data_IF_054430255491
#
_entry.id   IF_054430255491
#
_cell.length_a   1.000
_cell.length_b   1.000
_cell.length_c   1.000
_cell.angle_alpha   90.00
_cell.angle_beta   90.00
_cell.angle_gamma   90.00
#
_symmetry.space_group_name_H-M   'P 1'
#
loop_
_entity.id
_entity.type
_entity.pdbx_description
1 polymer ?
#
# COMPACT_ATOMS: atom_id res chain seq x y z
N UNK A 1 25.57 2.57 36.74
CA UNK A 1 25.15 1.92 35.18
C UNK A 1 23.75 0.70 35.70
N UNK A 2 22.97 1.45 35.40
CA UNK A 2 21.15 0.55 35.68
C UNK A 2 21.63 0.61 33.62
N UNK A 3 20.85 -0.11 32.91
CA UNK A 3 20.79 0.17 31.54
C UNK A 3 22.04 -0.97 30.91
N UNK A 4 22.48 -2.23 31.25
CA UNK A 4 23.03 -3.02 30.26
C UNK A 4 22.48 -4.26 29.36
N UNK A 5 21.07 -4.59 30.39
CA UNK A 5 20.58 -5.82 30.23
C UNK A 5 19.12 -5.59 29.87
N UNK A 6 18.09 -4.65 29.11
CA UNK A 6 17.25 -4.90 28.85
C UNK A 6 16.78 -5.05 27.07
N UNK A 7 17.48 -5.91 26.54
CA UNK A 7 17.13 -6.10 25.22
C UNK A 7 15.61 -5.80 24.53
N UNK A 8 15.13 -4.80 25.52
CA UNK A 8 13.50 -4.12 24.88
C UNK A 8 14.13 -2.84 24.08
N UNK A 9 14.33 -3.14 22.70
CA UNK A 9 13.96 -1.77 21.37
C UNK A 9 12.89 -0.70 22.29
N UNK A 10 12.98 0.04 22.78
CA UNK A 10 12.27 1.07 23.22
C UNK A 10 10.86 1.33 21.84
N UNK A 11 9.05 0.54 22.30
CA UNK A 11 8.02 0.93 21.77
C UNK A 11 7.97 1.58 20.63
N UNK A 12 8.72 2.77 20.19
CA UNK A 12 8.63 3.59 18.66
C UNK A 12 9.62 2.93 17.80
N UNK A 13 10.69 2.63 18.37
CA UNK A 13 11.72 1.58 17.27
C UNK A 13 11.13 0.18 17.09
N UNK A 14 10.49 -0.31 17.58
CA UNK A 14 9.63 -1.57 17.18
C UNK A 14 7.99 -1.23 16.27
N UNK A 15 7.59 -0.04 16.67
CA UNK A 15 6.56 0.28 16.06
C UNK A 15 7.04 0.99 14.14
N UNK A 16 8.24 1.62 14.37
CA UNK A 16 9.37 1.70 13.26
C UNK A 16 9.33 0.45 12.02
N UNK A 17 9.24 -0.28 12.67
CA UNK A 17 10.07 -1.41 11.64
C UNK A 17 8.57 -2.15 11.36
N UNK A 18 7.20 -2.35 12.34
CA UNK A 18 5.82 -2.38 11.65
C UNK A 18 5.14 -1.60 10.78
N UNK A 19 5.66 -0.47 10.83
CA UNK A 19 5.16 0.68 9.86
C UNK A 19 6.08 0.27 8.52
N UNK A 20 7.52 -0.24 8.48
CA UNK A 20 8.33 -0.42 7.40
C UNK A 20 7.58 -1.91 6.50
N UNK A 21 7.55 -2.57 7.93
CA UNK A 21 7.04 -4.34 6.92
C UNK A 21 5.56 -3.58 6.68
N UNK A 22 4.53 -3.07 7.17
CA UNK A 22 3.43 -2.50 6.37
C UNK A 22 3.51 -2.43 5.19
N UNK A 23 4.33 -0.94 4.86
CA UNK A 23 4.31 -0.64 3.82
C UNK A 23 4.73 -1.40 2.53
N UNK A 24 6.16 -2.45 3.09
CA UNK A 24 6.44 -3.00 2.00
C UNK A 24 5.57 -4.24 1.54
N UNK A 25 4.06 -4.63 2.86
CA UNK A 25 3.62 -5.27 2.46
C UNK A 25 2.61 -5.02 1.26
N UNK A 26 1.83 -3.56 1.81
CA UNK A 26 1.25 -3.32 0.73
C UNK A 26 1.30 -2.96 -0.08
N UNK A 27 2.83 -2.47 -1.05
CA UNK A 27 3.63 -2.55 -2.21
C UNK A 27 3.46 -3.67 -2.86
N UNK A 28 3.78 -4.68 -2.15
CA UNK A 28 4.00 -6.37 -2.95
C UNK A 28 2.59 -6.59 -3.06
N UNK A 29 1.56 -6.57 -2.67
CA UNK A 29 -0.02 -6.70 -3.08
C UNK A 29 -0.26 -5.86 -4.05
N UNK A 30 -0.07 -4.58 -4.06
CA UNK A 30 -0.59 -3.92 -5.20
C UNK A 30 0.54 -4.31 -6.61
N UNK A 31 2.36 -4.66 -6.49
CA UNK A 31 2.31 -5.28 -7.44
C UNK A 31 1.71 -6.26 -7.73
N UNK A 32 1.58 -7.29 -7.14
CA UNK A 32 0.86 -8.48 -7.34
C UNK A 32 -0.86 -8.17 -8.20
N UNK A 33 -1.30 -7.44 -7.53
CA UNK A 33 -2.74 -6.92 -8.50
C UNK A 33 -2.71 -6.69 -10.01
N UNK A 34 -1.33 -5.84 -10.16
CA UNK A 34 -1.03 -4.95 -11.13
C UNK A 34 -0.92 -5.84 -12.41
N UNK A 35 -0.07 -7.47 -12.18
CA UNK A 35 0.50 -8.38 -12.28
C UNK A 35 -0.67 -8.93 -13.02
N UNK A 36 -1.92 -9.26 -12.07
CA UNK A 36 -2.82 -9.92 -12.16
C UNK A 36 -3.95 -9.33 -13.01
N UNK A 37 -3.91 -7.81 -12.92
CA UNK A 37 -4.85 -6.86 -14.04
C UNK A 37 -3.57 -7.19 -15.44
N UNK A 38 -2.82 -6.75 -15.67
CA UNK A 38 -2.22 -7.54 -17.13
C UNK A 38 -3.20 -8.63 -17.19
N UNK A 39 -2.51 -10.02 -16.99
CA UNK A 39 -2.99 -11.20 -17.36
C UNK A 39 -4.40 -11.18 -17.50
N UNK A 40 -5.12 -10.38 -16.96
CA UNK A 40 -7.15 -10.63 -17.36
C UNK A 40 -7.38 -9.53 -18.13
N UNK A 41 -6.67 -8.23 -18.53
CA UNK A 41 -6.39 -7.38 -19.31
C UNK A 41 -5.89 -7.67 -20.97
N UNK A 42 -4.85 -8.88 -21.14
CA UNK A 42 -4.41 -9.67 -22.11
C UNK A 42 -5.42 -11.03 -22.80
N UNK A 43 -6.25 -11.14 -22.24
CA UNK A 43 -7.53 -12.48 -21.99
C UNK A 43 -8.40 -12.48 -22.65
N UNK A 44 -8.43 -10.85 -23.74
CA UNK A 44 -9.36 -10.05 -23.91
C UNK A 44 -10.66 -10.58 -24.43
N UNK A 45 -11.61 -12.19 -23.90
CA UNK A 45 -12.57 -12.53 -24.78
C UNK A 45 -13.52 -12.69 -23.99
N UNK A 46 -13.84 -12.49 -22.75
CA UNK A 46 -14.66 -12.57 -22.28
C UNK A 46 -15.29 -11.81 -20.85
N UNK A 47 -16.60 -11.00 -21.69
CA UNK A 47 -17.22 -9.66 -21.26
C UNK A 47 -17.90 -10.06 -19.40
N UNK A 48 -18.08 -11.66 -19.44
CA UNK A 48 -18.24 -12.47 -18.00
C UNK A 48 -16.72 -11.71 -17.03
N UNK A 49 -15.91 -12.23 -17.68
CA UNK A 49 -14.41 -11.75 -16.61
C UNK A 49 -14.48 -10.57 -16.27
N UNK A 50 -14.61 -9.47 -17.45
CA UNK A 50 -14.21 -7.96 -17.24
C UNK A 50 -15.38 -7.50 -16.21
N UNK A 51 -16.46 -7.76 -15.81
CA UNK A 51 -17.23 -7.35 -14.96
C UNK A 51 -16.64 -8.27 -13.19
N UNK A 52 -16.44 -9.13 -13.80
CA UNK A 52 -15.98 -9.84 -12.20
C UNK A 52 -14.86 -9.57 -11.92
N UNK A 53 -13.50 -8.72 -12.80
CA UNK A 53 -12.75 -8.22 -12.71
C UNK A 53 -12.74 -6.87 -11.90
N UNK A 54 -14.22 -5.85 -12.71
CA UNK A 54 -14.17 -4.71 -12.07
C UNK A 54 -15.08 -4.52 -10.64
N UNK A 55 -15.43 -6.19 -10.42
CA UNK A 55 -15.93 -5.81 -9.18
C UNK A 55 -14.44 -6.06 -7.85
N UNK A 56 -13.72 -6.75 -8.57
CA UNK A 56 -12.26 -7.45 -7.78
C UNK A 56 -11.65 -6.03 -7.30
N UNK A 57 -11.46 -5.29 -8.29
CA UNK A 57 -10.59 -3.98 -8.93
C UNK A 57 -11.23 -3.13 -7.65
N UNK A 58 -12.64 -2.66 -7.35
CA UNK A 58 -13.40 -1.90 -6.79
C UNK A 58 -13.08 -2.48 -5.39
N UNK A 59 -13.57 -3.60 -4.57
CA UNK A 59 -13.09 -4.06 -3.44
C UNK A 59 -11.17 -4.02 -3.09
N UNK A 60 -10.51 -4.09 -4.39
CA UNK A 60 -9.02 -4.02 -3.74
C UNK A 60 -8.56 -2.61 -3.44
N UNK A 61 -9.32 -1.95 -4.20
CA UNK A 61 -9.22 -0.33 -3.95
C UNK A 61 -9.16 0.17 -2.70
N UNK A 62 -10.93 -0.59 -2.02
CA UNK A 62 -11.12 -0.18 -1.09
C UNK A 62 -10.19 -0.95 0.25
N UNK A 63 -10.05 -1.97 0.57
CA UNK A 63 -9.30 -2.76 0.98
C UNK A 63 -7.72 -2.25 1.48
N UNK A 64 -7.07 -1.46 -0.06
CA UNK A 64 -5.94 -0.93 0.05
C UNK A 64 -5.91 0.71 0.96
N UNK A 65 -7.46 1.27 0.63
CA UNK A 65 -7.21 2.44 1.24
C UNK A 65 -7.61 2.28 2.75
N UNK A 66 -7.65 1.20 3.32
CA UNK A 66 -8.18 1.32 4.80
C UNK A 66 -6.90 0.34 5.60
N UNK A 67 -5.95 -0.01 4.35
CA UNK A 67 -4.71 -0.27 5.34
C UNK A 67 -3.63 0.67 4.96
N UNK A 68 -4.21 1.39 3.59
CA UNK A 68 -3.00 2.96 3.90
C UNK A 68 -3.49 3.53 5.28
N UNK A 69 -4.76 3.63 6.06
CA UNK A 69 -5.17 4.44 6.89
C UNK A 69 -4.57 3.72 7.97
N UNK A 70 -4.67 2.64 8.22
CA UNK A 70 -3.96 2.22 9.66
C UNK A 70 -2.37 2.35 9.29
N UNK A 71 -1.74 2.19 8.39
CA UNK A 71 -0.21 2.79 8.50
C UNK A 71 -0.25 4.50 8.81
N UNK A 72 -0.82 5.20 8.29
CA UNK A 72 -0.96 6.70 8.63
C UNK A 72 -1.16 6.61 10.30
N UNK A 73 -2.26 6.25 10.21
CA UNK A 73 -2.15 6.34 11.96
C UNK A 73 -1.01 5.60 12.88
N UNK A 74 -0.22 4.65 12.69
CA UNK A 74 0.70 4.06 13.12
C UNK A 74 1.43 5.08 12.92
N UNK A 75 1.97 6.06 11.91
CA UNK A 75 2.99 6.76 11.71
C UNK A 75 2.42 8.63 12.43
N UNK A 76 1.55 8.60 12.85
CA UNK A 76 1.37 9.72 13.63
C UNK A 76 1.56 9.07 15.33
N UNK A 77 0.54 8.25 15.35
CA UNK A 77 1.46 7.38 16.85
C UNK A 77 3.01 7.21 17.46
N UNK A 78 4.19 6.97 15.98
CA UNK A 78 4.86 6.53 16.33
C UNK A 78 5.48 8.34 16.19
N UNK A 79 4.77 9.34 15.22
CA UNK A 79 5.74 10.67 15.64
C UNK A 79 5.22 10.99 16.53
N UNK A 80 4.17 10.74 17.87
CA UNK A 80 4.50 11.55 18.93
C UNK A 80 4.88 10.67 19.85
N UNK A 81 5.38 9.59 19.83
CA UNK A 81 6.06 8.88 20.60
C UNK A 81 7.36 9.06 20.34
N UNK A 82 7.96 9.60 19.48
CA UNK A 82 9.78 9.69 19.16
C UNK A 82 9.66 10.98 19.53
N UNK A 83 11.16 10.44 20.70
CA UNK A 83 11.72 11.34 21.80
C UNK A 83 12.61 12.74 20.70
N UNK A 84 13.20 11.79 19.57
CA UNK A 84 13.89 12.66 18.60
C UNK A 84 13.28 13.24 17.67
N UNK A 85 13.11 14.30 18.07
CA UNK A 85 11.93 15.32 16.33
C UNK A 85 12.78 14.89 15.33
N UNK A 86 14.26 14.90 15.15
CA UNK A 86 14.67 14.34 13.57
C UNK A 86 14.66 13.06 13.15
N UNK A 87 13.98 12.10 13.93
CA UNK A 87 13.65 10.77 13.88
C UNK A 87 12.36 10.12 13.15
N UNK A 88 11.68 11.86 13.48
CA UNK A 88 10.25 11.88 12.62
C UNK A 88 9.82 11.12 11.54
N UNK A 89 9.02 10.51 11.03
CA UNK A 89 9.14 10.05 9.48
C UNK A 89 7.65 10.95 9.22
N UNK A 90 7.96 10.90 7.70
CA UNK A 90 7.04 11.79 7.25
C UNK A 90 5.65 11.45 7.13
N UNK A 91 4.72 12.32 7.24
CA UNK A 91 3.37 12.03 7.39
C UNK A 91 2.41 11.59 5.83
N UNK A 92 1.74 10.92 5.86
CA UNK A 92 1.54 10.40 4.39
C UNK A 92 0.27 10.86 4.60
N UNK A 93 -0.15 11.20 3.41
CA UNK A 93 -1.61 11.45 2.79
C UNK A 93 -2.22 10.16 2.04
N UNK A 94 -3.74 9.88 2.63
CA UNK A 94 -4.03 8.48 2.58
C UNK A 94 -4.55 8.83 0.86
N UNK A 95 -4.69 10.09 0.28
CA UNK A 95 -5.57 10.37 -0.82
C UNK A 95 -4.65 10.48 -1.61
N UNK A 96 -3.34 10.99 -1.98
CA UNK A 96 -2.24 10.74 -2.54
C UNK A 96 -2.04 9.74 -2.92
N UNK A 97 -1.46 9.12 -2.13
CA UNK A 97 -0.83 7.55 -1.73
C UNK A 97 -1.98 6.88 -2.96
N UNK A 98 -2.85 6.69 -2.39
CA UNK A 98 -4.40 5.98 -3.26
C UNK A 98 -4.26 6.75 -4.83
N UNK A 99 -4.07 7.79 -4.56
CA UNK A 99 -4.56 8.50 -6.09
C UNK A 99 -3.31 7.77 -7.26
N UNK A 100 -2.40 7.76 -6.61
CA UNK A 100 -0.86 7.00 -7.03
C UNK A 100 -1.54 5.65 -7.76
N UNK A 101 -1.15 5.14 -6.82
CA UNK A 101 -1.91 3.44 -7.33
C UNK A 101 -2.99 3.38 -8.12
N UNK A 102 -4.25 3.98 -7.67
CA UNK A 102 -5.39 4.03 -8.79
C UNK A 102 -4.90 4.15 -10.25
N UNK A 103 -3.93 5.73 -10.34
CA UNK A 103 -3.52 5.84 -11.45
C UNK A 103 -2.43 4.50 -12.40
N UNK A 104 -1.35 4.36 -11.55
CA UNK A 104 -0.91 2.87 -12.15
C UNK A 104 -1.33 2.40 -12.98
N UNK A 105 -2.12 1.62 -11.80
CA UNK A 105 -3.07 0.59 -12.77
C UNK A 105 -4.09 0.50 -13.47
N UNK A 106 -4.56 1.99 -13.54
CA UNK A 106 -5.18 2.68 -14.65
C UNK A 106 -4.76 2.82 -16.00
N UNK A 107 -3.70 3.26 -15.83
CA UNK A 107 -2.27 3.13 -17.01
C UNK A 107 -1.87 1.72 -17.42
N UNK A 108 -2.01 0.69 -16.98
CA UNK A 108 -1.75 -0.96 -17.63
C UNK A 108 -3.00 -1.00 -18.07
N UNK A 109 -4.10 -0.91 -17.78
CA UNK A 109 -5.99 -1.50 -18.30
C UNK A 109 -5.42 0.12 -19.77
N UNK A 110 -5.31 0.99 -19.60
CA UNK A 110 -5.33 1.52 -20.97
C UNK A 110 -3.92 1.31 -21.79
N UNK A 111 -3.31 0.96 -21.43
CA UNK A 111 -2.22 0.72 -22.47
C UNK A 111 -2.91 -0.83 -23.03
N UNK A 112 -3.14 -1.67 -22.53
CA UNK A 112 -3.34 -3.10 -23.39
C UNK A 112 -4.89 -2.85 -23.54
N UNK A 113 -5.86 -2.00 -23.59
CA UNK A 113 -6.59 -1.44 -24.65
C UNK A 113 -6.21 -0.91 -26.14
N UNK A 114 -5.00 0.28 -26.08
CA UNK A 114 -4.05 0.56 -26.99
C UNK A 114 -3.59 -0.50 -27.94
N UNK A 115 -3.62 -1.44 -27.45
CA UNK A 115 -2.57 -2.74 -27.95
C UNK A 115 -3.07 -4.03 -28.67
N UNK A 116 -4.64 -3.32 -28.76
CA UNK A 116 -5.69 -4.76 -29.06
C UNK A 116 -6.23 -3.60 -30.63
N UNK A 117 -6.39 -2.40 -30.74
CA UNK A 117 -6.48 -1.66 -31.84
C UNK A 117 -5.55 -1.89 -32.78
#
# INVERSE_FOLDING_TARGET
KILKDNDCAPFWIELGKEIDALLEKFWKEVEYFKRYTEMVVSDQNLSVSMTRFNKKKASFYFEQRLEMEKIVKKIVDYNIHCPTFRMGRPNLNVDDEMIKMISEIEKIIEKAKKSSD
#
